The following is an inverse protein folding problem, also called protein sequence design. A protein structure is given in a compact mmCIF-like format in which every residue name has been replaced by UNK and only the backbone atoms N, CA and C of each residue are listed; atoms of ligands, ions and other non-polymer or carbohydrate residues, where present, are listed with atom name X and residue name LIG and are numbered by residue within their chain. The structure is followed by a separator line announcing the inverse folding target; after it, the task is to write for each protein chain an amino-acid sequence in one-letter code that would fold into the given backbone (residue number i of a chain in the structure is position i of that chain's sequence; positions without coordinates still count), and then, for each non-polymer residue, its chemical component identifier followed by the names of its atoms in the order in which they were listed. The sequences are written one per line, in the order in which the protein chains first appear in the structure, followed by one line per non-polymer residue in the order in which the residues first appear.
data_IF_654536679294
#
_entry.id   IF_654536679294
#
_cell.length_a   1.000
_cell.length_b   1.000
_cell.length_c   1.000
_cell.angle_alpha   90.00
_cell.angle_beta   90.00
_cell.angle_gamma   90.00
#
_symmetry.space_group_name_H-M   'P 1'
#
loop_
_entity.id
_entity.type
_entity.pdbx_description
1 polymer ?
#
# COMPACT_ATOMS: atom_id res chain seq x y z
N UNK A 1 3.27 -23.11 25.74
CA UNK A 1 2.81 -21.44 25.30
C UNK A 1 2.07 -21.58 23.86
N UNK A 2 1.18 -21.83 23.21
CA UNK A 2 0.12 -21.66 22.01
C UNK A 2 0.87 -20.86 21.49
N UNK A 3 1.93 -20.17 20.63
CA UNK A 3 1.83 -19.49 19.84
C UNK A 3 0.94 -19.34 19.08
N UNK A 4 -0.67 -18.87 18.99
CA UNK A 4 -1.33 -18.77 17.96
C UNK A 4 -0.53 -18.27 16.39
N UNK A 5 -0.49 -18.53 15.63
CA UNK A 5 0.02 -18.50 14.10
C UNK A 5 -0.53 -17.31 13.84
N UNK A 6 -0.38 -16.17 13.76
CA UNK A 6 -0.68 -15.08 13.04
C UNK A 6 -0.87 -15.21 11.96
N UNK A 7 -1.63 -15.27 10.97
CA UNK A 7 -1.65 -15.36 9.30
C UNK A 7 -1.38 -14.08 8.64
N UNK A 8 -0.65 -13.73 8.62
CA UNK A 8 0.12 -12.34 8.17
C UNK A 8 -0.30 -12.16 6.91
N UNK A 9 -0.37 -10.73 6.71
CA UNK A 9 -1.63 -10.44 5.29
C UNK A 9 -0.30 -9.91 4.29
N UNK A 10 -0.24 -10.44 3.10
CA UNK A 10 0.34 -9.41 2.06
C UNK A 10 -1.00 -9.54 1.13
N UNK A 11 -1.07 -7.99 0.93
CA UNK A 11 -1.89 -7.34 -0.01
C UNK A 11 -1.76 -8.11 -1.29
N UNK A 12 -0.31 -8.29 -1.92
CA UNK A 12 -0.53 -8.89 -3.02
C UNK A 12 -0.20 -10.57 -2.88
N UNK A 13 -0.36 -11.19 -2.20
CA UNK A 13 -0.44 -12.50 -2.75
C UNK A 13 -2.15 -13.14 -2.87
N UNK A 14 -2.33 -13.77 -3.43
CA UNK A 14 -3.17 -14.22 -4.10
C UNK A 14 -3.96 -14.96 -3.02
N UNK A 15 -3.70 -15.42 -1.69
CA UNK A 15 -4.95 -16.04 -0.38
C UNK A 15 -5.80 -14.88 -0.04
N UNK A 16 -5.39 -13.21 -0.08
CA UNK A 16 -6.50 -12.21 -0.13
C UNK A 16 -7.15 -11.64 -1.16
N UNK A 17 -7.30 -12.71 -2.25
CA UNK A 17 -8.20 -12.31 -3.14
C UNK A 17 -8.90 -13.85 -4.04
N UNK A 18 -10.18 -13.49 -3.34
CA UNK A 18 -11.18 -14.38 -3.88
C UNK A 18 -11.88 -13.80 -5.08
N UNK A 19 -10.90 -14.91 -6.48
CA UNK A 19 -11.13 -14.00 -7.77
C UNK A 19 -12.72 -14.98 -8.26
N UNK A 20 -13.22 -15.50 -7.32
CA UNK A 20 -14.52 -16.07 -7.72
C UNK A 20 -15.87 -15.12 -7.12
N UNK A 21 -15.75 -14.42 -5.59
CA UNK A 21 -17.03 -13.89 -5.02
C UNK A 21 -16.65 -12.24 -5.11
N UNK A 22 -17.13 -11.37 -5.68
CA UNK A 22 -17.31 -9.95 -4.84
C UNK A 22 -17.90 -9.99 -4.07
N UNK A 23 -17.12 -9.46 -2.92
CA UNK A 23 -18.17 -8.75 -1.44
C UNK A 23 -18.19 -7.37 -1.49
N UNK A 24 -19.38 -7.02 -1.15
CA UNK A 24 -19.37 -5.19 -0.49
C UNK A 24 -18.14 -4.92 0.32
N UNK A 25 -17.04 -4.00 -0.01
CA UNK A 25 -16.09 -3.50 0.82
C UNK A 25 -17.00 -3.09 2.23
N UNK A 26 -16.39 -3.84 3.34
CA UNK A 26 -16.94 -3.35 4.74
C UNK A 26 -16.58 -1.86 5.03
N UNK A 27 -16.21 -0.97 4.44
CA UNK A 27 -15.70 0.39 4.88
C UNK A 27 -16.67 1.43 3.65
N UNK A 28 -16.46 0.93 2.45
CA UNK A 28 -17.04 1.91 1.03
C UNK A 28 -18.38 1.50 0.45
N UNK A 29 -18.43 -0.03 0.62
CA UNK A 29 -19.74 -0.98 0.52
C UNK A 29 -20.00 -1.08 -1.03
N UNK A 30 -18.58 -0.33 -1.95
CA UNK A 30 -18.17 -1.26 -3.32
C UNK A 30 -18.14 -2.41 -3.29
N UNK A 31 -18.37 -3.47 -4.33
CA UNK A 31 -17.58 -4.60 -4.59
C UNK A 31 -16.25 -4.82 -4.65
N UNK A 32 -15.52 -5.87 -3.91
CA UNK A 32 -14.03 -6.32 -3.46
C UNK A 32 -14.02 -8.21 -3.68
N UNK A 33 -12.97 -8.45 -4.41
CA UNK A 33 -12.69 -9.50 -4.31
C UNK A 33 -11.57 -9.59 -3.13
N UNK A 34 -11.54 -8.76 -3.06
CA UNK A 34 -10.14 -8.71 -1.66
C UNK A 34 -10.31 -8.93 0.08
N UNK A 35 -9.64 -9.67 0.41
CA UNK A 35 -10.18 -10.47 1.58
C UNK A 35 -8.73 -9.35 2.89
N UNK A 36 -9.25 -9.35 3.62
CA UNK A 36 -8.64 -8.64 5.15
C UNK A 36 -8.01 -9.77 5.92
N UNK A 37 -7.41 -10.19 6.49
CA UNK A 37 -6.93 -11.40 7.68
C UNK A 37 -8.45 -11.66 8.42
N UNK A 38 -8.63 -11.07 8.69
CA UNK A 38 -10.39 -11.75 9.16
C UNK A 38 -11.56 -11.86 8.48
N UNK A 39 -10.51 -12.51 7.03
CA UNK A 39 -11.81 -12.31 5.88
C UNK A 39 -13.06 -11.42 5.61
N UNK A 40 -12.55 -10.48 6.25
CA UNK A 40 -13.59 -9.12 5.82
C UNK A 40 -12.94 -8.36 4.24
N UNK A 41 -14.34 -8.50 3.25
CA UNK A 41 -14.16 -8.03 2.47
C UNK A 41 -13.81 -6.29 2.32
N UNK A 42 -12.87 -5.87 1.75
CA UNK A 42 -12.08 -4.88 2.21
C UNK A 42 -11.21 -4.38 0.50
N UNK A 43 -11.51 -3.08 0.49
CA UNK A 43 -10.12 -2.77 -0.52
C UNK A 43 -9.01 -2.48 -0.13
N UNK A 44 -7.52 -2.53 -0.30
CA UNK A 44 -6.64 -2.36 0.09
C UNK A 44 -6.34 -0.99 0.79
N UNK A 45 -7.13 -0.08 -0.61
CA UNK A 45 -6.81 1.63 -0.36
C UNK A 45 -7.44 2.02 1.03
N UNK A 46 -9.22 1.27 0.83
CA UNK A 46 -9.94 1.44 2.31
C UNK A 46 -9.22 1.31 3.52
N UNK A 47 -8.79 0.01 3.45
CA UNK A 47 -7.72 -0.47 4.83
C UNK A 47 -6.81 0.49 5.51
N UNK A 48 -6.02 0.89 4.43
CA UNK A 48 -4.89 1.83 4.07
C UNK A 48 -5.50 3.39 4.90
N UNK A 49 -6.74 3.65 4.10
CA UNK A 49 -6.95 5.15 4.97
C UNK A 49 -7.66 4.41 6.34
N UNK A 50 -8.54 3.61 6.67
CA UNK A 50 -8.89 3.28 8.17
C UNK A 50 -7.74 3.48 9.02
N UNK A 51 -6.48 2.87 8.82
CA UNK A 51 -5.32 3.21 9.53
C UNK A 51 -4.66 4.25 9.92
N UNK A 52 -4.72 5.33 8.58
CA UNK A 52 -4.38 6.64 8.88
C UNK A 52 -5.21 7.42 9.76
N UNK A 53 -6.70 7.00 9.18
CA UNK A 53 -7.81 8.38 10.37
C UNK A 53 -7.85 7.43 11.95
N UNK A 54 -7.39 6.09 12.06
CA UNK A 54 -7.96 5.42 13.29
C UNK A 54 -6.39 5.39 14.27
N UNK A 55 -5.29 6.25 14.21
CA UNK A 55 -4.25 6.16 14.91
C UNK A 55 -4.23 5.64 16.21
N UNK A 56 -4.91 5.76 17.26
CA UNK A 56 -5.44 5.05 18.48
C UNK A 56 -5.94 3.72 18.73
N UNK A 57 -6.38 2.98 17.66
CA UNK A 57 -6.91 1.48 17.36
C UNK A 57 -5.35 1.01 17.65
N UNK A 58 -5.44 -0.35 18.31
CA UNK A 58 -4.73 -1.07 18.25
C UNK A 58 -3.72 -1.64 17.16
N UNK A 59 -1.87 -1.48 17.22
CA UNK A 59 -1.58 -1.67 16.11
C UNK A 59 -0.70 -2.96 15.88
N UNK A 60 -0.49 -3.31 14.71
CA UNK A 60 0.28 -4.33 14.58
C UNK A 60 1.96 -3.79 14.41
N UNK A 61 3.02 -4.39 15.16
CA UNK A 61 4.18 -3.74 14.64
C UNK A 61 5.50 -4.90 14.32
N UNK A 62 6.42 -5.25 13.35
CA UNK A 62 7.34 -5.51 13.69
C UNK A 62 8.73 -4.92 13.35
N UNK A 63 9.19 -4.94 14.46
CA UNK A 63 10.14 -4.08 14.99
C UNK A 63 10.11 -2.71 14.93
N UNK A 64 10.80 -2.11 14.04
CA UNK A 64 10.42 -0.39 14.05
C UNK A 64 9.34 0.16 13.38
N UNK A 65 8.65 -0.67 12.27
CA UNK A 65 8.04 -1.11 11.59
C UNK A 65 6.21 -0.90 11.83
N UNK A 66 5.43 -0.10 11.59
CA UNK A 66 4.28 -0.06 11.98
C UNK A 66 3.50 -0.10 10.61
N UNK A 67 2.96 -1.87 11.01
CA UNK A 67 2.11 -2.80 10.15
C UNK A 67 0.48 -1.78 9.55
N UNK A 68 0.28 -1.60 10.85
CA UNK A 68 -1.03 -0.72 10.74
C UNK A 68 -1.55 -1.40 11.63
N UNK A 69 -3.17 -1.42 11.53
CA UNK A 69 -4.05 -1.88 12.84
C UNK A 69 -4.32 -3.60 12.75
N UNK A 70 -4.79 -3.67 14.17
CA UNK A 70 -4.86 -5.16 14.43
C UNK A 70 -5.94 -5.67 13.12
N UNK A 71 -7.34 -4.95 13.22
CA UNK A 71 -8.02 -5.00 11.61
C UNK A 71 -7.81 -4.94 10.45
N UNK A 72 -6.33 -4.02 9.98
CA UNK A 72 -6.53 -3.73 9.06
C UNK A 72 -4.41 -3.57 9.44
N UNK A 73 -3.97 -5.08 9.09
CA UNK A 73 -2.39 -4.34 9.20
C UNK A 73 -1.89 -5.24 7.40
N UNK A 74 -1.01 -4.73 6.99
CA UNK A 74 0.12 -5.49 6.12
C UNK A 74 1.02 -6.22 7.15
N UNK A 75 1.67 -6.79 6.62
CA UNK A 75 2.84 -7.90 6.22
C UNK A 75 3.97 -7.27 6.84
N UNK A 76 4.71 -7.81 7.82
CA UNK A 76 6.35 -7.74 7.70
C UNK A 76 6.79 -8.49 6.60
N UNK A 77 7.45 -7.93 5.64
CA UNK A 77 8.82 -9.42 5.01
C UNK A 77 9.06 -9.93 5.92
N UNK A 78 8.69 -11.52 5.72
CA UNK A 78 8.93 -12.68 6.32
C UNK A 78 10.32 -12.58 5.87
N UNK A 79 11.28 -12.77 7.15
CA UNK A 79 13.34 -13.30 6.65
C UNK A 79 13.05 -14.36 6.26
N UNK A 80 12.49 -14.90 5.24
CA UNK A 80 12.31 -16.50 4.35
C UNK A 80 13.33 -15.65 2.97
N UNK A 81 14.25 -15.84 3.03
CA UNK A 81 15.56 -15.92 1.96
C UNK A 81 15.51 -14.12 1.37
N UNK A 82 16.24 -13.51 1.31
CA UNK A 82 16.48 -12.61 0.58
C UNK A 82 16.21 -13.37 -0.92
N UNK A 83 14.75 -12.74 -1.51
CA UNK A 83 14.81 -12.63 -3.25
C UNK A 83 15.80 -11.46 -3.14
N UNK A 84 16.77 -11.97 -4.02
CA UNK A 84 17.44 -11.04 -4.78
C UNK A 84 16.89 -9.72 -5.23
N UNK A 85 15.70 -8.99 -5.03
CA UNK A 85 15.09 -7.69 -5.90
C UNK A 85 16.02 -7.37 -6.62
N UNK A 86 16.43 -7.72 -7.63
CA UNK A 86 16.99 -6.68 -9.13
C UNK A 86 16.27 -5.82 -8.73
N UNK A 87 16.90 -4.49 -8.41
CA UNK A 87 16.48 -3.12 -8.93
C UNK A 87 16.63 -3.22 -9.33
N UNK A 88 14.77 -3.09 -10.60
CA UNK A 88 15.59 -2.28 -11.89
C UNK A 88 15.73 -1.18 -12.17
N UNK A 89 16.58 -0.60 -12.52
CA UNK A 89 17.42 0.94 -12.28
C UNK A 89 15.78 1.68 -12.93
N UNK A 90 15.63 2.96 -12.78
CA UNK A 90 14.31 3.57 -12.32
C UNK A 90 14.83 4.49 -13.66
N UNK A 91 13.64 4.93 -14.67
CA UNK A 91 13.91 5.49 -15.85
C UNK A 91 14.03 7.11 -15.01
N UNK A 92 14.91 7.72 -15.63
CA UNK A 92 15.09 9.24 -15.08
C UNK A 92 13.69 10.10 -15.53
N UNK A 93 13.35 10.44 -14.50
CA UNK A 93 12.30 11.73 -14.79
C UNK A 93 12.68 12.74 -16.31
N UNK A 94 11.65 12.58 -17.03
CA UNK A 94 11.73 13.45 -18.04
C UNK A 94 12.11 14.73 -17.70
N UNK A 95 13.17 15.69 -18.25
CA UNK A 95 14.03 16.87 -17.87
C UNK A 95 13.04 17.71 -18.23
N UNK A 96 12.55 18.53 -17.88
CA UNK A 96 11.61 19.46 -17.91
C UNK A 96 12.61 20.57 -19.14
N UNK A 97 11.53 20.59 -20.62
CA UNK A 97 12.48 21.88 -21.10
C UNK A 97 11.92 23.02 -20.92
N UNK A 98 13.01 23.78 -20.25
CA UNK A 98 12.63 25.02 -20.34
C UNK A 98 12.42 25.55 -21.32
N UNK A 99 10.76 26.26 -21.67
CA UNK A 99 10.52 26.92 -22.81
C UNK A 99 11.05 28.52 -22.35
N UNK A 100 12.36 28.63 -23.33
CA UNK A 100 12.82 29.74 -23.35
C UNK A 100 12.27 31.21 -24.19
N UNK A 101 11.46 31.79 -23.68
CA UNK A 101 10.97 33.41 -23.85
C UNK A 101 11.54 34.29 -24.18
N UNK A 102 11.86 35.05 -25.53
CA UNK A 102 12.62 35.59 -26.11
C UNK A 102 12.39 36.81 -25.42
N UNK A 103 13.64 37.48 -25.06
CA UNK A 103 13.63 39.03 -24.05
C UNK A 103 13.18 40.29 -25.17
N UNK A 104 12.50 41.07 -24.21
CA UNK A 104 12.02 42.08 -25.57
C UNK A 104 13.90 43.20 -25.66
N UNK A 105 14.11 42.98 -27.17
CA UNK A 105 14.70 44.43 -27.64
C UNK A 105 14.60 45.58 -26.78
N UNK A 106 15.45 46.06 -26.07
CA UNK A 106 15.31 48.15 -25.69
C UNK A 106 15.85 48.82 -26.78
N UNK A 107 14.83 49.03 -27.98
CA UNK A 107 15.53 49.95 -28.70
C UNK A 107 15.92 51.45 -28.20
N UNK A 108 16.53 52.31 -28.35
CA UNK A 108 17.13 53.33 -28.08
C UNK A 108 17.13 54.32 -29.55
N UNK A 109 17.06 55.30 -29.28
CA UNK A 109 16.61 56.60 -30.12
C UNK A 109 17.97 56.59 -30.84
#
# INVERSE_FOLDING_TARGET
MNASAVRLLIWREALHFDRFEDLPCVLCRKPTPMRSHADEAVHKVCAEQWNHTHPAAARYRAGARDLGTRRFHDDAPTPSKQTNVRHLPQRPAPEAQTLQLPSPERKTA
#
